data_IF_383550460447
#
_entry.id   IF_383550460447
#
_cell.length_a   1.000
_cell.length_b   1.000
_cell.length_c   1.000
_cell.angle_alpha   90.00
_cell.angle_beta   90.00
_cell.angle_gamma   90.00
#
_symmetry.space_group_name_H-M   'P 1'
#
loop_
_entity.id
_entity.type
_entity.pdbx_description
1 polymer ?
#
# COMPACT_ATOMS: atom_id res chain seq x y z
N UNK A 1 0.37 -23.89 -9.83
CA UNK A 1 0.73 -22.67 -10.66
C UNK A 1 -0.38 -21.68 -11.05
N UNK A 2 0.06 -20.35 -10.66
CA UNK A 2 -0.72 -19.33 -11.15
C UNK A 2 -0.63 -19.03 -12.70
N UNK A 3 -1.55 -18.87 -13.47
CA UNK A 3 -1.44 -18.22 -14.72
C UNK A 3 -0.68 -16.86 -14.99
N UNK A 4 0.34 -17.49 -15.61
CA UNK A 4 1.29 -16.27 -16.26
C UNK A 4 0.18 -15.15 -17.17
N UNK A 5 0.08 -14.03 -16.26
CA UNK A 5 -0.61 -12.99 -16.69
C UNK A 5 -0.03 -12.82 -18.92
N UNK A 6 -0.90 -12.58 -19.42
CA UNK A 6 -0.41 -12.80 -20.97
C UNK A 6 -0.44 -11.10 -21.51
N UNK A 7 -1.33 -10.50 -20.98
CA UNK A 7 -2.01 -9.35 -21.62
C UNK A 7 -1.05 -8.25 -20.80
N UNK A 8 -1.01 -6.79 -20.83
CA UNK A 8 -0.96 -5.56 -20.27
C UNK A 8 -2.16 -5.01 -19.35
N UNK A 9 -2.38 -4.37 -18.53
CA UNK A 9 -3.40 -4.53 -17.76
C UNK A 9 -2.82 -2.73 -17.06
N UNK A 10 -3.84 -2.06 -17.23
CA UNK A 10 -3.73 -0.83 -16.65
C UNK A 10 -4.81 -0.89 -15.40
N UNK A 11 -4.73 -0.33 -14.51
CA UNK A 11 -6.11 -0.20 -13.52
C UNK A 11 -6.17 1.22 -12.43
N UNK A 12 -6.84 1.13 -12.43
CA UNK A 12 -7.42 2.83 -11.65
C UNK A 12 -8.05 2.53 -10.47
N UNK A 13 -6.80 2.68 -9.48
CA UNK A 13 -8.04 2.42 -7.73
C UNK A 13 -8.03 3.40 -6.95
N UNK A 14 -9.44 3.63 -6.49
CA UNK A 14 -10.25 4.98 -5.80
C UNK A 14 -10.24 4.55 -4.73
N UNK A 15 -10.27 5.39 -3.83
CA UNK A 15 -10.49 5.18 -2.52
C UNK A 15 -10.81 6.30 -1.42
N UNK A 16 -11.54 6.72 -0.63
CA UNK A 16 -12.06 7.62 0.06
C UNK A 16 -11.29 7.10 1.72
N UNK A 17 -11.37 7.93 2.36
CA UNK A 17 -11.08 8.43 3.55
C UNK A 17 -12.07 9.56 4.21
N UNK A 18 -12.18 8.75 5.69
CA UNK A 18 -12.50 10.13 6.64
C UNK A 18 -12.18 10.27 7.74
N UNK A 19 -11.59 11.62 8.43
CA UNK A 19 -10.93 11.77 9.73
C UNK A 19 -9.88 11.12 10.22
N UNK A 20 -8.94 10.91 9.17
CA UNK A 20 -7.89 9.98 9.12
C UNK A 20 -6.65 10.61 8.18
N UNK A 21 -5.33 10.11 8.82
CA UNK A 21 -3.74 10.62 7.68
C UNK A 21 -4.12 9.45 7.10
N UNK A 22 -3.64 9.34 5.71
CA UNK A 22 -3.51 7.94 4.66
C UNK A 22 -1.95 7.68 4.21
N UNK A 23 -1.40 9.12 4.82
CA UNK A 23 0.27 9.24 4.43
C UNK A 23 1.04 10.40 5.10
N UNK A 24 1.35 9.74 6.44
CA UNK A 24 2.04 10.81 7.27
C UNK A 24 3.33 10.92 6.90
N UNK A 25 3.62 12.16 7.12
CA UNK A 25 5.01 12.67 6.98
C UNK A 25 6.04 12.92 8.11
N UNK A 26 7.12 11.75 8.57
CA UNK A 26 7.45 11.73 9.81
C UNK A 26 8.62 13.25 9.85
N UNK A 27 8.86 13.66 8.90
CA UNK A 27 9.75 15.43 8.65
C UNK A 27 8.28 16.29 9.68
N UNK A 28 7.21 16.18 9.12
CA UNK A 28 6.20 16.86 9.66
C UNK A 28 4.92 16.92 10.58
N UNK A 29 5.34 16.48 12.03
CA UNK A 29 4.79 15.66 12.87
C UNK A 29 3.67 14.55 12.91
N UNK A 30 4.25 13.75 11.57
CA UNK A 30 3.08 12.81 11.24
C UNK A 30 2.06 13.02 10.81
N UNK A 31 2.03 14.56 10.25
CA UNK A 31 0.65 15.23 9.76
C UNK A 31 0.44 14.50 8.12
N UNK A 32 -0.72 14.48 7.48
CA UNK A 32 -1.09 14.27 6.01
C UNK A 32 0.23 14.69 5.24
N UNK A 33 0.90 14.19 4.50
CA UNK A 33 1.87 14.43 3.55
C UNK A 33 1.19 15.88 2.41
N UNK A 34 1.37 16.68 2.41
CA UNK A 34 0.77 17.62 1.58
C UNK A 34 1.88 18.24 0.58
N UNK A 35 1.49 18.07 -0.61
CA UNK A 35 2.31 18.21 -1.94
C UNK A 35 2.08 20.08 -2.08
N UNK A 36 2.67 21.03 -1.92
CA UNK A 36 2.73 22.12 -2.45
C UNK A 36 2.38 22.60 -3.54
N UNK A 37 2.90 22.14 -4.79
CA UNK A 37 2.95 22.17 -5.99
C UNK A 37 1.34 22.17 -6.56
N UNK A 38 0.85 20.97 -6.31
CA UNK A 38 -0.54 20.45 -6.74
C UNK A 38 -1.83 20.81 -5.73
N UNK A 39 -1.36 21.69 -4.27
CA UNK A 39 -2.28 21.89 -3.34
C UNK A 39 -2.61 20.66 -2.61
N UNK A 40 -3.15 19.09 -3.18
CA UNK A 40 -3.17 18.15 -2.76
C UNK A 40 -2.42 17.71 -1.70
N UNK A 41 -2.99 16.30 -0.61
CA UNK A 41 -2.42 15.38 -0.19
C UNK A 41 -2.29 14.01 -0.73
N UNK A 42 -0.93 13.93 -0.83
CA UNK A 42 0.21 12.52 -1.44
C UNK A 42 -0.08 11.43 -0.86
N UNK A 43 -0.20 10.46 -1.36
CA UNK A 43 0.01 8.88 -1.02
C UNK A 43 1.05 8.49 -1.67
N UNK A 44 1.83 8.42 -1.70
CA UNK A 44 3.00 7.27 -2.12
C UNK A 44 2.88 6.19 -2.67
N UNK A 45 2.91 5.41 -3.46
CA UNK A 45 3.29 4.15 -4.40
C UNK A 45 3.81 3.59 -2.86
N UNK A 46 4.77 3.33 -2.05
CA UNK A 46 5.01 2.81 -1.23
C UNK A 46 4.21 2.76 -0.21
N UNK A 47 3.34 3.77 0.04
CA UNK A 47 1.96 3.37 1.41
C UNK A 47 1.09 2.74 0.69
N UNK A 48 0.63 2.75 -0.21
CA UNK A 48 -0.23 1.83 -0.41
C UNK A 48 0.29 0.25 -1.30
N UNK A 49 1.76 0.25 -1.71
CA UNK A 49 2.60 -1.12 -1.30
C UNK A 49 1.79 -1.50 -0.36
N UNK A 50 2.66 -0.97 0.98
CA UNK A 50 2.58 -1.45 2.10
C UNK A 50 1.09 -1.97 2.51
N UNK A 51 0.46 -1.55 2.22
CA UNK A 51 -0.89 -1.67 3.12
C UNK A 51 -1.33 -2.93 2.10
N UNK A 52 -1.09 -2.86 0.87
CA UNK A 52 -1.38 -4.27 0.28
C UNK A 52 -0.49 -5.55 0.71
N UNK A 53 0.90 -5.37 1.31
CA UNK A 53 1.74 -6.06 2.12
C UNK A 53 1.79 -7.24 3.34
N UNK A 54 0.62 -5.87 4.27
CA UNK A 54 0.78 -5.93 5.58
C UNK A 54 -0.78 -6.80 5.47
N UNK A 55 -1.90 -6.89 4.31
CA UNK A 55 -2.93 -7.08 4.51
C UNK A 55 -2.96 -8.56 4.08
N UNK A 56 -1.68 -8.98 2.90
CA UNK A 56 -1.28 -10.27 2.67
C UNK A 56 -0.79 -10.77 3.70
N UNK A 57 0.17 -10.39 4.45
CA UNK A 57 1.01 -11.07 5.56
C UNK A 57 0.10 -11.68 6.47
N UNK A 58 -0.77 -10.24 7.21
CA UNK A 58 -1.76 -10.63 8.43
C UNK A 58 -3.35 -11.63 7.96
N UNK A 59 -3.63 -11.35 6.76
CA UNK A 59 -5.41 -11.57 6.77
C UNK A 59 -5.10 -12.72 5.59
N UNK A 60 -4.39 -13.12 4.64
CA UNK A 60 -3.79 -14.01 3.57
C UNK A 60 -3.17 -15.32 4.03
N UNK A 61 -2.42 -15.00 4.76
CA UNK A 61 -1.40 -16.29 5.06
C UNK A 61 -0.23 -16.04 4.26
N UNK A 62 0.15 -14.62 3.84
CA UNK A 62 1.49 -14.48 3.07
C UNK A 62 2.66 -14.26 4.22
N UNK A 63 3.00 -15.54 5.31
CA UNK A 63 3.63 -14.94 6.68
C UNK A 63 5.09 -15.81 7.17
N UNK A 64 5.02 -16.55 5.81
CA UNK A 64 6.27 -17.41 5.85
C UNK A 64 6.13 -18.98 7.11
N UNK A 65 5.29 -19.04 7.43
CA UNK A 65 5.00 -20.20 8.75
C UNK A 65 4.42 -21.37 7.91
N UNK A 66 4.82 -22.66 8.46
CA UNK A 66 4.60 -23.82 7.60
C UNK A 66 5.21 -24.09 6.34
N UNK A 67 4.02 -24.24 5.43
CA UNK A 67 4.12 -24.60 4.05
C UNK A 67 4.00 -22.98 3.57
N UNK A 68 3.06 -22.36 4.55
CA UNK A 68 2.61 -20.99 3.29
C UNK A 68 3.94 -20.40 2.49
N UNK A 69 3.84 -19.56 1.41
CA UNK A 69 4.32 -18.49 0.86
C UNK A 69 4.68 -17.20 2.16
N UNK A 70 5.80 -16.82 1.68
CA UNK A 70 6.03 -15.58 2.75
C UNK A 70 6.12 -14.40 1.97
N UNK A 71 5.74 -13.12 2.06
CA UNK A 71 5.86 -11.72 1.82
C UNK A 71 6.80 -10.58 2.57
N UNK A 72 7.73 -10.17 2.15
CA UNK A 72 8.82 -9.56 2.39
C UNK A 72 8.09 -8.45 3.08
N UNK A 73 7.79 -7.99 4.63
CA UNK A 73 7.43 -6.62 5.32
C UNK A 73 8.07 -5.94 6.02
N UNK A 74 9.44 -6.63 5.91
CA UNK A 74 10.22 -5.94 6.73
C UNK A 74 11.01 -4.64 6.11
#
# INVERSE_FOLDING_TARGET
>A
MSDIISTRSELLFLYDIENANPNGDPLNENRPRFDTESSTILVSDVRLKRTIRDYWFEYKGYNGEGDNPDIFVR
#
